data_IF_421067044986
#
_entry.id   IF_421067044986
#
_cell.length_a   1.000
_cell.length_b   1.000
_cell.length_c   1.000
_cell.angle_alpha   90.00
_cell.angle_beta   90.00
_cell.angle_gamma   90.00
#
_symmetry.space_group_name_H-M   'P 1'
#
loop_
_entity.id
_entity.type
_entity.pdbx_description
1 polymer ?
#
# COMPACT_ATOMS: atom_id res chain seq x y z
N UNK A 1 -32.75 12.17 7.71
CA UNK A 1 -31.77 12.06 8.42
C UNK A 1 -31.73 10.41 9.33
N UNK A 2 -31.72 9.50 9.05
CA UNK A 2 -31.65 8.05 9.57
C UNK A 2 -30.58 6.92 9.36
N UNK A 3 -29.87 7.34 8.53
CA UNK A 3 -29.22 6.02 7.70
C UNK A 3 -27.58 6.23 8.73
N UNK A 4 -27.11 7.16 9.00
CA UNK A 4 -25.91 7.10 9.61
C UNK A 4 -25.47 6.47 10.82
N UNK A 5 -26.49 5.89 11.54
CA UNK A 5 -26.37 5.02 12.98
C UNK A 5 -25.92 3.77 12.49
N UNK A 6 -25.80 3.81 11.58
CA UNK A 6 -25.55 1.49 11.41
C UNK A 6 -24.06 1.65 11.36
N UNK A 7 -23.99 1.99 10.19
CA UNK A 7 -22.50 2.13 9.47
C UNK A 7 -21.29 2.33 10.46
N UNK A 8 -21.33 3.57 10.94
CA UNK A 8 -20.40 3.88 12.46
C UNK A 8 -20.42 2.50 13.47
N UNK A 9 -21.13 1.57 13.50
CA UNK A 9 -21.21 0.74 14.27
C UNK A 9 -20.36 -1.06 13.86
N UNK A 10 -19.64 -0.77 12.58
CA UNK A 10 -19.00 -1.87 12.38
C UNK A 10 -17.29 -1.26 12.03
N UNK A 11 -16.67 -1.35 12.53
CA UNK A 11 -15.16 -1.16 12.60
C UNK A 11 -14.25 -1.28 11.30
N UNK A 12 -14.61 -1.82 10.23
CA UNK A 12 -14.23 -2.13 9.17
C UNK A 12 -14.66 -1.61 7.87
N UNK A 13 -15.52 -0.40 8.43
CA UNK A 13 -16.72 -0.06 7.30
C UNK A 13 -16.89 1.53 7.71
N UNK A 14 -15.43 1.93 8.36
CA UNK A 14 -15.40 3.45 8.52
C UNK A 14 -14.27 3.99 7.47
N UNK A 15 -15.28 4.18 5.98
CA UNK A 15 -13.89 4.01 5.41
C UNK A 15 -13.52 5.68 4.94
N UNK A 16 -13.67 6.82 5.55
CA UNK A 16 -13.61 7.87 5.38
C UNK A 16 -12.45 7.67 6.57
N UNK A 17 -12.70 6.89 7.85
CA UNK A 17 -11.22 7.13 9.09
C UNK A 17 -9.87 6.20 8.23
N UNK A 18 -10.50 5.00 7.76
CA UNK A 18 -9.50 4.28 7.21
C UNK A 18 -8.67 5.20 5.85
N UNK A 19 -9.15 5.24 4.98
CA UNK A 19 -8.53 6.06 3.43
C UNK A 19 -7.53 7.30 4.80
N UNK A 20 -8.06 8.13 5.37
CA UNK A 20 -7.26 9.26 6.46
C UNK A 20 -6.51 8.53 6.87
N UNK A 21 -6.33 7.45 7.43
CA UNK A 21 -4.93 6.84 7.71
C UNK A 21 -4.06 6.62 6.96
N UNK A 22 -4.28 5.99 5.89
CA UNK A 22 -3.63 5.18 4.90
C UNK A 22 -2.53 6.38 3.98
N UNK A 23 -3.18 6.98 3.60
CA UNK A 23 -3.51 8.90 3.23
C UNK A 23 -2.12 9.42 3.97
N UNK A 24 -2.79 9.71 5.32
CA UNK A 24 -1.75 10.51 6.27
C UNK A 24 -0.62 10.15 6.48
N UNK A 25 -0.48 8.88 6.77
CA UNK A 25 0.71 8.07 7.29
C UNK A 25 1.93 8.30 5.80
N UNK A 26 0.88 7.80 4.43
CA UNK A 26 1.62 8.70 3.22
C UNK A 26 2.42 9.19 3.68
N UNK A 27 1.70 10.78 3.70
CA UNK A 27 2.06 11.80 3.40
C UNK A 27 3.19 12.17 4.70
N UNK A 28 2.87 11.65 5.67
CA UNK A 28 3.87 11.94 6.72
C UNK A 28 5.20 11.17 6.64
N UNK A 29 5.16 10.18 5.90
CA UNK A 29 6.57 8.84 5.75
C UNK A 29 7.45 10.13 4.50
N UNK A 30 6.73 10.89 3.13
CA UNK A 30 6.99 11.86 2.12
C UNK A 30 7.53 12.90 3.71
N UNK A 31 6.55 13.40 4.12
CA UNK A 31 7.33 14.57 5.28
C UNK A 31 8.62 14.06 5.58
N UNK A 32 9.18 13.05 6.76
CA UNK A 32 9.73 12.62 7.12
C UNK A 32 11.20 12.30 6.18
N UNK A 33 11.09 11.78 5.30
CA UNK A 33 11.67 11.52 4.25
C UNK A 33 12.38 13.09 4.33
N UNK A 34 11.76 14.36 4.00
CA UNK A 34 12.36 15.55 4.45
C UNK A 34 13.30 15.76 5.46
N UNK A 35 12.86 15.52 6.93
CA UNK A 35 13.02 16.54 7.66
C UNK A 35 14.70 14.88 8.31
N UNK A 36 14.43 13.89 7.78
CA UNK A 36 15.40 12.76 8.53
C UNK A 36 16.71 13.22 8.28
N UNK A 37 17.41 13.78 6.96
CA UNK A 37 18.99 14.12 6.77
C UNK A 37 18.91 14.98 8.21
N UNK A 38 18.56 15.87 8.30
CA UNK A 38 18.95 16.88 8.90
C UNK A 38 18.99 16.83 10.09
N UNK A 39 17.85 15.50 10.51
CA UNK A 39 18.49 14.86 12.21
C UNK A 39 19.34 13.87 12.14
N UNK A 40 19.77 13.11 11.05
CA UNK A 40 20.29 11.94 11.51
C UNK A 40 21.94 12.83 10.68
N UNK A 41 22.28 13.88 9.90
CA UNK A 41 23.20 14.23 9.58
C UNK A 41 22.92 16.06 10.24
N UNK A 42 23.21 16.71 11.06
CA UNK A 42 22.68 17.96 11.28
C UNK A 42 23.85 19.14 10.77
N UNK A 43 25.15 18.55 10.36
CA UNK A 43 26.28 18.93 9.83
C UNK A 43 26.68 19.09 8.80
N UNK A 44 25.38 18.37 7.84
CA UNK A 44 25.71 17.82 6.63
C UNK A 44 27.09 16.65 6.58
N UNK A 45 27.50 15.78 7.49
CA UNK A 45 28.61 14.84 7.06
C UNK A 45 27.83 13.63 6.59
N UNK A 46 27.03 13.41 5.85
CA UNK A 46 26.71 12.13 5.16
C UNK A 46 24.98 12.41 4.70
N UNK A 47 24.85 11.95 3.41
CA UNK A 47 23.59 11.63 2.11
C UNK A 47 22.74 10.69 2.66
N UNK A 48 21.71 10.96 2.86
CA UNK A 48 20.92 9.40 2.42
C UNK A 48 20.43 9.40 1.06
N UNK A 49 21.44 8.45 0.44
CA UNK A 49 20.92 8.10 -1.19
C UNK A 49 20.05 7.02 -1.75
N UNK A 50 19.42 6.54 -0.50
CA UNK A 50 18.15 5.65 -1.20
C UNK A 50 16.74 5.34 -0.03
N UNK A 51 15.48 5.60 -0.15
CA UNK A 51 15.32 5.09 0.67
C UNK A 51 13.68 4.13 0.65
N UNK A 52 13.40 3.28 1.48
CA UNK A 52 12.77 2.36 1.62
C UNK A 52 11.89 2.39 2.40
N UNK A 53 10.52 1.63 2.41
CA UNK A 53 9.08 1.20 3.01
C UNK A 53 8.95 0.04 3.42
N UNK A 54 9.05 -0.09 4.25
CA UNK A 54 8.45 -1.69 4.92
C UNK A 54 7.19 -1.37 5.28
N UNK A 55 5.87 -2.20 5.31
CA UNK A 55 4.60 -2.25 5.93
C UNK A 55 4.13 -3.36 6.40
N UNK A 56 3.12 -3.31 7.53
CA UNK A 56 2.42 -4.24 7.94
C UNK A 56 0.96 -4.02 7.52
N UNK A 57 -0.12 -4.65 6.97
CA UNK A 57 -1.52 -4.54 7.19
C UNK A 57 -1.66 -3.27 6.81
N UNK A 58 -2.00 -2.51 7.72
CA UNK A 58 -2.45 -0.64 7.94
C UNK A 58 -0.97 0.01 7.30
N UNK A 59 0.09 -0.63 7.48
CA UNK A 59 1.26 -0.27 7.20
C UNK A 59 1.96 -0.41 5.80
N UNK A 60 1.38 -1.41 5.23
CA UNK A 60 1.56 -2.47 3.55
C UNK A 60 0.84 -1.39 2.73
N UNK A 61 -0.42 -1.08 3.15
CA UNK A 61 -1.26 -0.52 1.88
C UNK A 61 -0.49 0.94 2.05
N UNK A 62 -0.06 1.72 3.08
CA UNK A 62 0.85 2.82 2.89
C UNK A 62 1.76 2.87 2.21
N UNK A 63 2.42 1.37 2.14
CA UNK A 63 3.67 1.29 1.74
C UNK A 63 3.58 1.04 0.31
N UNK A 64 2.55 0.61 0.24
CA UNK A 64 2.02 0.87 -2.01
C UNK A 64 1.22 2.26 -1.94
N UNK A 65 0.84 2.97 -1.64
CA UNK A 65 0.75 4.64 -1.59
C UNK A 65 2.33 5.47 -1.46
N UNK A 66 3.10 5.00 -0.72
CA UNK A 66 4.33 5.48 -0.73
C UNK A 66 4.88 5.30 -1.54
N UNK A 67 5.26 4.30 -2.17
CA UNK A 67 6.09 3.54 -3.63
C UNK A 67 5.27 4.45 -4.98
N UNK A 68 4.12 4.91 -4.53
CA UNK A 68 3.03 5.47 -5.94
C UNK A 68 3.16 6.90 -5.92
N UNK A 69 3.91 7.85 -4.16
CA UNK A 69 3.33 9.06 -4.44
C UNK A 69 5.05 9.85 -3.80
N UNK A 70 5.74 8.84 -3.78
CA UNK A 70 7.35 9.66 -3.41
C UNK A 70 8.36 9.04 -4.50
N UNK A 71 8.81 9.76 -5.40
CA UNK A 71 9.90 9.29 -6.13
C UNK A 71 11.15 8.53 -6.02
N UNK A 72 11.26 9.04 -4.26
CA UNK A 72 12.51 8.76 -3.55
C UNK A 72 12.45 7.53 -3.19
N UNK A 73 10.87 7.34 -2.54
CA UNK A 73 10.89 5.25 -2.36
C UNK A 73 11.41 4.55 -3.03
N UNK A 74 12.42 4.14 -3.47
CA UNK A 74 12.81 3.30 -4.34
C UNK A 74 12.30 1.76 -3.78
N UNK A 75 12.63 1.23 -2.77
CA UNK A 75 12.42 0.32 -1.98
C UNK A 75 11.08 -0.34 -1.32
N UNK A 76 10.18 -0.96 -1.43
CA UNK A 76 8.99 -1.30 -0.73
C UNK A 76 8.39 -2.45 -0.49
N UNK A 77 7.92 -2.80 0.45
CA UNK A 77 7.85 -4.35 1.29
C UNK A 77 6.48 -3.93 1.89
N UNK A 78 5.00 -4.49 0.93
CA UNK A 78 4.16 -4.38 1.75
C UNK A 78 3.57 -5.65 1.88
N UNK A 79 3.63 -5.94 3.32
CA UNK A 79 3.34 -7.41 4.24
C UNK A 79 1.72 -7.41 4.38
N UNK A 80 1.08 -8.07 3.53
CA UNK A 80 -0.43 -8.34 3.97
C UNK A 80 -1.00 -7.12 3.54
N UNK A 81 -0.81 -6.08 2.43
CA UNK A 81 -1.39 -4.68 2.47
C UNK A 81 -1.80 -4.78 1.06
N UNK A 82 -3.16 -3.70 1.21
CA UNK A 82 -3.65 -3.88 -0.45
C UNK A 82 -3.44 -2.75 -1.48
N UNK A 83 -2.97 -2.58 -2.49
CA UNK A 83 -2.77 -1.55 -3.95
C UNK A 83 -4.29 -1.13 -4.13
N UNK A 84 -5.53 -1.49 -3.73
CA UNK A 84 -6.88 -1.15 -4.33
C UNK A 84 -7.94 -1.03 -3.17
N UNK A 85 -7.81 -0.09 -2.29
CA UNK A 85 -8.27 0.30 -1.42
C UNK A 85 -10.21 -0.14 -1.89
N UNK A 86 -10.97 0.44 -3.18
CA UNK A 86 -12.44 -0.34 -3.52
C UNK A 86 -12.36 -1.79 -3.62
N UNK A 87 -11.91 -2.21 -4.21
CA UNK A 87 -11.88 -3.86 -4.23
C UNK A 87 -11.98 -4.44 -2.83
N UNK A 88 -10.85 -3.92 -1.85
CA UNK A 88 -11.02 -4.19 -0.27
C UNK A 88 -12.10 -3.27 0.35
N UNK A 89 -12.65 -2.83 -0.01
CA UNK A 89 -13.83 -2.19 0.55
C UNK A 89 -15.07 -3.00 0.51
N UNK A 90 -15.35 -2.72 -1.18
CA UNK A 90 -16.44 -3.94 -1.25
C UNK A 90 -16.17 -5.30 -1.01
N UNK A 91 -15.26 -5.96 -0.72
CA UNK A 91 -14.96 -7.20 -0.25
C UNK A 91 -15.68 -7.54 1.33
N UNK A 92 -15.22 -5.92 2.20
CA UNK A 92 -15.51 -6.56 3.45
C UNK A 92 -16.82 -5.83 3.45
N UNK A 93 -17.60 -4.67 2.76
CA UNK A 93 -19.19 -4.49 2.13
C UNK A 93 -19.71 -5.77 2.30
N UNK A 94 -19.72 -6.57 1.19
CA UNK A 94 -20.43 -7.86 0.53
C UNK A 94 -20.41 -8.90 1.76
N UNK A 95 -19.46 -8.92 2.77
CA UNK A 95 -19.52 -9.59 4.07
C UNK A 95 -20.76 -9.53 4.98
N UNK A 96 -21.03 -7.86 4.79
CA UNK A 96 -22.16 -7.59 5.76
C UNK A 96 -23.21 -7.43 4.71
N UNK A 97 -23.78 -7.97 3.80
CA UNK A 97 -24.51 -7.30 3.00
C UNK A 97 -24.56 -5.83 2.23
N UNK A 98 -23.49 -4.96 2.28
CA UNK A 98 -23.59 -3.75 2.78
C UNK A 98 -23.18 -3.44 0.68
N UNK A 99 -24.02 -2.55 -0.02
CA UNK A 99 -23.21 -1.99 -1.08
C UNK A 99 -22.78 -0.89 -1.47
N UNK A 100 -21.30 -0.22 -1.89
CA UNK A 100 -20.51 0.78 -1.89
C UNK A 100 -20.71 2.18 -2.18
N UNK A 101 -22.58 2.22 -1.93
CA UNK A 101 -22.73 3.91 -2.44
C UNK A 101 -23.42 4.82 -1.49
N UNK A 102 -23.58 5.76 -1.39
CA UNK A 102 -24.23 7.08 -0.77
C UNK A 102 -25.35 6.47 0.26
N UNK A 103 -24.52 6.78 1.77
CA UNK A 103 -24.09 7.70 2.31
C UNK A 103 -22.37 6.81 2.60
N UNK A 104 -22.00 5.89 2.38
CA UNK A 104 -20.61 4.77 2.81
C UNK A 104 -19.92 5.28 1.74
N UNK A 105 -20.35 5.18 0.53
CA UNK A 105 -19.06 5.48 -0.40
C UNK A 105 -19.56 7.25 -1.19
N UNK A 106 -19.55 8.25 -0.43
CA UNK A 106 -20.17 9.85 -1.29
C UNK A 106 -19.04 10.12 -2.59
N UNK A 107 -19.67 10.58 -3.48
CA UNK A 107 -18.49 10.47 -5.27
C UNK A 107 -17.72 11.39 -4.50
N UNK A 108 -17.54 12.04 -3.58
CA UNK A 108 -16.41 13.01 -3.42
C UNK A 108 -15.30 12.31 -2.87
N UNK A 109 -15.96 11.26 -2.12
CA UNK A 109 -14.61 10.25 -1.16
C UNK A 109 -14.54 9.59 -1.83
N UNK A 110 -15.04 8.81 -3.19
CA UNK A 110 -14.55 7.72 -4.33
C UNK A 110 -13.95 8.86 -5.53
N UNK A 111 -13.99 10.10 -5.47
CA UNK A 111 -13.09 10.92 -6.46
C UNK A 111 -11.69 10.61 -5.67
N UNK A 112 -11.33 11.28 -4.32
CA UNK A 112 -10.29 10.88 -3.30
C UNK A 112 -10.01 9.87 -3.77
N UNK A 113 -10.27 8.97 -3.34
CA UNK A 113 -9.41 7.55 -3.47
C UNK A 113 -9.53 6.76 -4.94
N UNK A 114 -9.79 7.38 -6.05
CA UNK A 114 -9.35 7.14 -7.45
C UNK A 114 -8.25 8.43 -7.46
N UNK A 115 -7.69 9.78 -7.12
CA UNK A 115 -6.63 10.55 -7.00
C UNK A 115 -5.48 9.83 -6.25
N UNK A 116 -5.69 8.94 -5.11
CA UNK A 116 -4.63 8.72 -4.43
C UNK A 116 -4.27 6.91 -4.69
N UNK A 117 -5.45 5.85 -5.01
CA UNK A 117 -4.87 4.96 -4.91
C UNK A 117 -3.88 4.55 -5.83
N UNK A 118 -2.96 3.56 -5.71
CA UNK A 118 -2.28 3.13 -6.91
C UNK A 118 -2.68 1.96 -8.01
N UNK A 119 -3.71 1.63 -7.62
CA UNK A 119 -4.63 1.29 -8.97
C UNK A 119 -5.37 2.01 -9.93
N UNK A 120 -5.39 3.20 -9.65
CA UNK A 120 -6.02 4.37 -11.09
C UNK A 120 -4.75 4.55 -11.37
N UNK A 121 -3.21 4.73 -11.33
CA UNK A 121 -2.03 5.36 -11.93
C UNK A 121 -1.85 3.85 -13.14
N UNK A 122 -1.08 4.68 -14.10
CA UNK A 122 -0.57 3.54 -15.28
C UNK A 122 0.23 2.89 -15.11
N UNK A 123 -0.18 2.15 -14.34
CA UNK A 123 0.84 0.65 -13.46
C UNK A 123 1.22 -0.49 -14.40
N UNK A 124 0.72 -0.37 -15.79
CA UNK A 124 0.88 -1.27 -16.59
C UNK A 124 1.56 -0.67 -17.89
N UNK A 125 1.85 0.59 -17.84
CA UNK A 125 3.01 1.15 -18.78
C UNK A 125 4.51 0.64 -18.47
N UNK A 126 5.48 1.02 -19.43
CA UNK A 126 6.65 0.93 -19.00
C UNK A 126 7.04 2.68 -19.59
N UNK A 127 6.00 3.49 -19.63
CA UNK A 127 6.77 4.95 -19.63
C UNK A 127 6.66 5.53 -17.71
N UNK A 128 7.45 5.39 -17.79
CA UNK A 128 8.03 6.23 -16.72
C UNK A 128 7.43 7.33 -16.01
N UNK A 129 6.89 8.54 -16.71
CA UNK A 129 5.96 9.39 -17.03
C UNK A 129 4.64 9.54 -16.23
N UNK A 130 4.10 8.07 -16.93
CA UNK A 130 2.28 8.02 -16.10
C UNK A 130 2.58 6.76 -15.09
N UNK A 131 3.51 5.90 -15.21
CA UNK A 131 4.07 4.72 -14.38
C UNK A 131 4.82 5.05 -12.98
N UNK A 132 4.91 5.26 -11.76
CA UNK A 132 4.80 5.71 -10.51
C UNK A 132 6.36 4.90 -10.07
N UNK A 133 5.85 3.50 -10.85
CA UNK A 133 6.60 2.04 -10.28
C UNK A 133 7.40 1.69 -11.20
N UNK A 134 8.22 2.57 -12.19
CA UNK A 134 9.30 2.45 -13.06
C UNK A 134 10.31 2.31 -11.76
N UNK A 135 11.26 1.47 -12.08
CA UNK A 135 12.42 1.34 -11.39
C UNK A 135 12.48 1.35 -10.10
N UNK A 136 12.08 1.18 -9.32
CA UNK A 136 11.04 0.67 -8.09
C UNK A 136 10.92 -0.98 -7.54
N UNK A 137 11.72 -1.21 -6.73
CA UNK A 137 12.15 -2.21 -6.14
C UNK A 137 11.17 -3.10 -5.39
N UNK A 138 9.90 -4.03 -5.47
CA UNK A 138 9.11 -4.42 -4.37
C UNK A 138 8.83 -6.31 -4.17
N UNK A 139 8.57 -6.25 -3.16
CA UNK A 139 8.33 -7.21 -2.69
C UNK A 139 7.08 -7.49 -2.20
N UNK A 140 6.36 -8.31 -2.88
CA UNK A 140 4.86 -8.26 -2.02
C UNK A 140 4.66 -9.78 -1.25
N UNK A 141 4.10 -9.44 0.13
CA UNK A 141 4.02 -10.61 1.01
C UNK A 141 2.64 -10.77 1.41
N UNK A 142 1.94 -11.87 1.16
CA UNK A 142 0.75 -12.03 1.63
C UNK A 142 0.27 -13.41 1.67
N UNK A 143 -0.97 -13.91 2.99
CA UNK A 143 -1.70 -14.82 3.07
C UNK A 143 -2.26 -15.27 2.30
N UNK A 144 -2.75 -16.51 1.87
CA UNK A 144 -3.69 -17.35 0.67
C UNK A 144 -4.72 -17.62 1.47
N UNK A 145 -4.70 -17.46 2.45
CA UNK A 145 -6.12 -17.84 3.15
C UNK A 145 -6.64 -16.26 4.42
N UNK A 146 -6.04 -15.24 3.91
CA UNK A 146 -6.09 -13.94 4.52
C UNK A 146 -7.65 -13.77 4.53
N UNK A 147 -8.48 -13.45 4.85
CA UNK A 147 -9.69 -12.73 4.82
C UNK A 147 -9.87 -11.45 5.27
N UNK A 148 -9.00 -10.80 5.75
CA UNK A 148 -9.04 -9.36 6.13
C UNK A 148 -8.52 -8.49 5.43
N UNK A 149 -7.37 -8.80 4.29
CA UNK A 149 -6.87 -8.24 3.20
C UNK A 149 -6.67 -9.47 2.15
N UNK A 150 -7.83 -9.86 1.52
CA UNK A 150 -7.69 -10.99 0.66
C UNK A 150 -6.50 -10.62 -0.43
N UNK A 151 -5.94 -11.77 -0.72
CA UNK A 151 -4.60 -11.83 -1.86
C UNK A 151 -5.67 -11.54 -3.01
N UNK A 152 -6.86 -11.67 -3.36
CA UNK A 152 -7.38 -11.39 -4.37
C UNK A 152 -7.83 -9.86 -4.77
N UNK A 153 -7.82 -9.23 -3.85
CA UNK A 153 -8.20 -7.45 -4.26
C UNK A 153 -6.86 -6.74 -4.17
N UNK A 154 -5.21 -7.75 -4.19
CA UNK A 154 -4.57 -7.32 -4.73
C UNK A 154 -3.85 -8.00 -5.84
N UNK A 155 -4.62 -9.01 -6.76
CA UNK A 155 -3.67 -10.04 -7.39
C UNK A 155 -3.82 -9.09 -8.77
N UNK A 156 -4.56 -8.88 -9.28
CA UNK A 156 -5.03 -8.39 -11.05
C UNK A 156 -3.38 -7.06 -10.70
N UNK A 157 -3.83 -5.83 -9.76
CA UNK A 157 -2.62 -5.10 -10.05
C UNK A 157 -1.26 -5.49 -9.96
N UNK A 158 -0.70 -6.59 -8.77
CA UNK A 158 0.05 -7.12 -8.51
C UNK A 158 1.07 -7.86 -9.83
N UNK A 159 0.16 -8.86 -10.48
CA UNK A 159 0.23 -9.83 -11.81
C UNK A 159 0.65 -8.78 -12.83
N UNK A 160 -0.38 -7.67 -13.07
CA UNK A 160 0.02 -7.00 -14.09
C UNK A 160 0.90 -5.30 -14.15
N UNK A 161 1.38 -5.27 -12.47
CA UNK A 161 2.41 -4.54 -12.30
C UNK A 161 3.52 -4.24 -13.20
N UNK A 162 3.94 -2.84 -13.90
CA UNK A 162 5.17 -3.34 -14.35
C UNK A 162 6.04 -2.33 -13.40
N UNK A 163 7.65 -2.72 -13.46
CA UNK A 163 8.56 -1.59 -12.74
C UNK A 163 10.14 -0.99 -13.77
N UNK A 164 9.74 -2.08 -14.61
CA UNK A 164 10.58 -1.66 -15.95
C UNK A 164 12.27 -2.29 -15.85
N UNK A 165 13.18 -2.21 -16.97
CA UNK A 165 14.54 -3.07 -16.69
C UNK A 165 14.95 -2.86 -15.67
N UNK A 166 15.06 -2.07 -14.75
CA UNK A 166 15.64 -1.58 -13.55
C UNK A 166 14.80 -1.90 -12.28
N UNK A 167 13.28 -2.19 -12.19
CA UNK A 167 13.12 -2.38 -11.53
C UNK A 167 13.11 -4.02 -10.85
N UNK A 168 12.65 -3.86 -10.02
CA UNK A 168 12.64 -5.77 -9.66
C UNK A 168 11.28 -6.21 -8.78
N UNK A 169 10.19 -6.99 -9.06
CA UNK A 169 8.58 -7.56 -8.40
C UNK A 169 9.32 -8.73 -7.78
N UNK A 170 8.95 -9.20 -6.58
CA UNK A 170 8.81 -10.07 -6.00
C UNK A 170 7.74 -10.50 -5.84
N UNK A 171 7.20 -11.79 -5.85
CA UNK A 171 5.73 -11.93 -5.44
C UNK A 171 5.58 -13.01 -4.24
N UNK A 172 5.73 -13.38 -2.89
CA UNK A 172 5.42 -14.70 -2.28
C UNK A 172 4.23 -14.41 -1.31
N UNK A 173 3.25 -15.90 -1.82
CA UNK A 173 1.70 -15.62 -1.16
C UNK A 173 1.80 -16.78 -0.58
N UNK A 174 1.59 -16.99 0.19
CA UNK A 174 1.95 -18.37 1.85
C UNK A 174 0.78 -19.06 1.61
N UNK A 175 0.66 -20.05 1.35
CA UNK A 175 -0.16 -21.25 1.95
C UNK A 175 -0.29 -21.50 3.27
N UNK A 176 -2.06 -21.55 3.34
CA UNK A 176 -2.40 -21.65 4.86
C UNK A 176 -2.14 -20.79 5.55
N UNK A 177 -1.60 -19.60 5.30
CA UNK A 177 -1.78 -18.56 6.20
C UNK A 177 -2.80 -17.46 6.02
N UNK A 178 -3.31 -16.91 7.17
CA UNK A 178 -4.34 -15.97 7.10
C UNK A 178 -3.56 -14.54 7.85
N UNK A 179 -4.25 -13.32 8.10
CA UNK A 179 -4.03 -12.25 8.46
C UNK A 179 -2.66 -12.40 9.21
N UNK A 180 -1.58 -12.81 9.41
CA UNK A 180 -0.71 -12.63 10.13
C UNK A 180 0.84 -12.23 9.69
N UNK A 181 1.66 -11.77 10.14
CA UNK A 181 3.06 -11.41 9.56
C UNK A 181 3.81 -12.75 10.46
N UNK A 182 4.46 -13.30 9.14
CA UNK A 182 5.65 -14.89 9.85
C UNK A 182 6.72 -14.33 9.82
N UNK A 183 7.92 -15.19 10.70
CA UNK A 183 9.09 -14.85 10.70
C UNK A 183 9.68 -15.36 9.17
N UNK A 184 9.26 -16.00 8.42
CA UNK A 184 9.29 -16.50 7.06
C UNK A 184 9.34 -15.04 6.14
N UNK A 185 8.08 -14.48 6.24
CA UNK A 185 7.80 -13.04 5.97
C UNK A 185 9.22 -11.81 6.48
N UNK A 186 9.67 -11.91 7.66
CA UNK A 186 10.46 -11.23 8.34
C UNK A 186 12.02 -11.45 7.66
N UNK A 187 12.17 -13.08 7.28
CA UNK A 187 13.59 -12.99 6.57
C UNK A 187 13.71 -12.90 5.22
N UNK A 188 12.41 -13.05 4.40
CA UNK A 188 12.19 -12.62 2.61
C UNK A 188 12.86 -11.43 2.68
N UNK A 189 11.60 -10.29 3.41
CA UNK A 189 11.72 -9.03 3.92
C UNK A 189 13.62 -8.55 4.17
N UNK A 190 14.19 -9.48 5.39
CA UNK A 190 15.56 -8.82 5.35
C UNK A 190 16.53 -9.11 4.43
N UNK A 191 16.49 -11.25 3.71
CA UNK A 191 16.90 -10.74 2.51
C UNK A 191 16.94 -9.81 1.25
N UNK A 192 15.64 -9.18 0.80
CA UNK A 192 15.19 -8.91 -0.43
C UNK A 192 16.10 -7.12 -0.04
N UNK A 193 16.33 -6.74 1.33
CA UNK A 193 16.41 -5.39 1.25
C UNK A 193 17.97 -5.43 1.11
N UNK A 194 18.15 -6.64 1.51
CA UNK A 194 20.17 -6.97 1.79
C UNK A 194 20.63 -6.86 0.21
N UNK A 195 19.51 -7.43 -0.91
CA UNK A 195 19.98 -7.55 -1.88
C UNK A 195 19.66 -6.14 -2.90
N UNK A 196 18.75 -5.71 -2.93
CA UNK A 196 18.20 -4.11 -3.05
C UNK A 196 18.89 -3.04 -2.79
N UNK A 197 19.11 -2.75 -1.61
CA UNK A 197 19.84 -1.61 -0.72
C UNK A 197 21.11 -1.89 -0.36
N UNK A 198 21.70 -2.95 -0.21
CA UNK A 198 23.19 -2.97 0.38
C UNK A 198 24.01 -3.97 -0.65
#
# INVERSE_FOLDING_TARGET
MGGTKVIDTIPDMRLTCTLSNLVGTTRDITFLTDLLPSYLFPNGENMIVDWGVVGISLGGHSAWLSLCHDARIRVGVPIIGCPNYLELMAHRAGQHGLSLEPPLLPGSLRQLIQQEDPVYKDYKSLDPEKNPFIGKKVLVLSGKEDVLVPWSASQEFVDKLEVGEDGEKRVHVINGLGHQCTEEMQDETYTFLREMML
#
